data_IF_352123964164
#
_entry.id   IF_352123964164
#
_cell.length_a   1.000
_cell.length_b   1.000
_cell.length_c   1.000
_cell.angle_alpha   90.00
_cell.angle_beta   90.00
_cell.angle_gamma   90.00
#
_symmetry.space_group_name_H-M   'P 1'
#
loop_
_entity.id
_entity.type
_entity.pdbx_description
1 polymer ?
#
# COMPACT_ATOMS: atom_id res chain seq x y z
N UNK A 1 5.18 14.45 30.86
CA UNK A 1 5.76 13.91 31.81
C UNK A 1 5.60 12.50 32.24
N UNK A 2 6.43 11.55 31.98
CA UNK A 2 6.28 10.39 32.09
C UNK A 2 7.70 9.65 32.30
N UNK A 3 8.06 10.26 33.44
CA UNK A 3 9.58 9.98 33.79
C UNK A 3 9.13 8.78 35.04
N UNK A 4 9.18 7.75 34.46
CA UNK A 4 9.00 6.86 35.34
C UNK A 4 10.00 5.41 35.08
N UNK A 5 11.02 6.09 34.91
CA UNK A 5 12.41 5.39 35.09
C UNK A 5 12.52 3.66 36.23
N UNK A 6 12.08 2.78 35.40
CA UNK A 6 12.05 1.74 36.83
C UNK A 6 13.30 1.00 36.06
N UNK A 7 13.55 0.16 37.88
CA UNK A 7 14.76 -0.21 37.80
C UNK A 7 15.08 -1.92 36.57
N UNK A 8 15.62 -1.97 36.07
CA UNK A 8 15.68 -3.05 35.03
C UNK A 8 15.18 -4.55 36.35
N UNK A 9 14.14 -5.40 35.07
CA UNK A 9 13.75 -6.70 35.90
C UNK A 9 14.52 -7.83 35.82
N UNK A 10 15.67 -8.22 36.47
CA UNK A 10 16.81 -8.72 36.13
C UNK A 10 16.11 -10.20 36.19
N UNK A 11 15.33 -10.80 36.93
CA UNK A 11 14.64 -11.83 36.47
C UNK A 11 14.34 -12.13 35.26
N UNK A 12 13.41 -11.37 34.85
CA UNK A 12 12.89 -11.74 33.61
C UNK A 12 13.95 -11.39 32.34
N UNK A 13 15.04 -10.47 32.45
CA UNK A 13 16.07 -10.25 31.78
C UNK A 13 17.14 -11.62 32.02
N UNK A 14 17.43 -12.09 33.62
CA UNK A 14 17.81 -13.64 33.27
C UNK A 14 17.46 -14.74 32.08
N UNK A 15 16.42 -14.97 32.10
CA UNK A 15 15.15 -15.46 31.21
C UNK A 15 15.37 -15.69 29.88
N UNK A 16 16.76 -14.96 29.46
CA UNK A 16 16.57 -14.39 28.00
C UNK A 16 18.24 -15.40 27.57
N UNK A 17 18.12 -15.97 26.15
CA UNK A 17 19.19 -16.64 26.19
C UNK A 17 19.78 -15.69 25.37
N UNK A 18 20.60 -15.49 25.55
CA UNK A 18 21.73 -14.62 24.26
C UNK A 18 22.22 -15.53 22.79
N UNK A 19 22.43 -16.66 22.88
CA UNK A 19 22.96 -17.63 22.31
C UNK A 19 21.82 -17.34 21.19
N UNK A 20 20.39 -18.15 21.27
CA UNK A 20 18.99 -19.00 21.08
C UNK A 20 18.97 -17.34 20.47
N UNK A 21 18.85 -16.25 21.09
CA UNK A 21 18.46 -14.96 20.21
C UNK A 21 19.41 -14.60 18.91
N UNK A 22 20.74 -14.49 19.02
CA UNK A 22 21.47 -14.66 18.21
C UNK A 22 21.05 -15.41 16.80
N UNK A 23 21.20 -16.94 17.01
CA UNK A 23 20.55 -17.87 16.22
C UNK A 23 19.29 -17.62 15.58
N UNK A 24 18.80 -16.69 16.73
CA UNK A 24 17.02 -16.51 15.99
C UNK A 24 15.74 -17.49 16.25
N UNK A 25 16.16 -18.59 17.66
CA UNK A 25 15.74 -19.35 17.88
C UNK A 25 15.03 -19.09 18.94
N UNK A 26 15.61 -17.78 20.40
CA UNK A 26 14.95 -17.35 21.05
C UNK A 26 13.37 -17.22 21.41
N UNK A 27 13.46 -17.45 22.59
CA UNK A 27 11.50 -17.07 23.02
C UNK A 27 11.45 -15.61 22.77
N UNK A 28 10.14 -15.67 21.92
CA UNK A 28 9.95 -13.87 21.46
C UNK A 28 8.82 -13.51 22.74
N UNK A 29 8.26 -14.18 23.46
CA UNK A 29 7.65 -13.96 24.27
C UNK A 29 8.11 -13.41 25.14
N UNK A 30 9.28 -14.19 26.20
CA UNK A 30 9.85 -13.70 27.39
C UNK A 30 10.80 -12.47 26.78
N UNK A 31 11.31 -12.34 25.31
CA UNK A 31 11.96 -11.14 25.03
C UNK A 31 11.31 -9.33 24.98
N UNK A 32 9.71 -9.64 24.28
CA UNK A 32 9.14 -8.77 24.23
C UNK A 32 8.33 -8.68 25.58
N UNK A 33 8.54 -9.02 26.50
CA UNK A 33 7.90 -8.83 27.86
C UNK A 33 9.22 -7.73 28.57
N UNK A 34 10.66 -8.58 28.60
CA UNK A 34 12.18 -7.86 28.92
C UNK A 34 11.97 -6.37 28.53
N UNK A 35 11.72 -6.71 27.40
CA UNK A 35 12.01 -4.93 26.78
C UNK A 35 11.88 -4.09 27.19
N UNK A 36 10.75 -3.71 27.56
CA UNK A 36 10.25 -2.10 28.17
C UNK A 36 11.13 -1.67 29.29
N UNK A 37 11.69 -2.92 30.18
CA UNK A 37 12.51 -3.01 31.40
C UNK A 37 13.78 -2.48 30.79
N UNK A 38 14.45 -3.33 29.43
CA UNK A 38 15.81 -2.98 29.10
C UNK A 38 15.72 -1.76 28.81
N UNK A 39 14.67 -0.98 27.71
CA UNK A 39 15.00 0.02 26.73
C UNK A 39 14.69 1.27 27.85
N UNK A 40 13.64 1.19 28.64
CA UNK A 40 13.34 2.08 29.62
C UNK A 40 14.11 2.31 30.87
N UNK A 41 14.58 1.68 31.74
CA UNK A 41 15.33 1.31 32.73
C UNK A 41 16.57 2.33 32.46
N UNK A 42 17.12 3.19 33.77
CA UNK A 42 18.21 3.88 33.41
C UNK A 42 18.66 3.34 34.86
N UNK A 43 20.11 3.28 34.60
CA UNK A 43 21.26 2.85 35.69
C UNK A 43 22.05 3.65 35.95
N UNK A 44 22.04 4.21 36.75
CA UNK A 44 22.88 5.52 37.58
C UNK A 44 23.69 5.08 38.64
N UNK A 45 23.30 3.54 39.26
CA UNK A 45 24.54 3.13 40.34
C UNK A 45 24.11 1.40 40.18
N UNK A 46 24.91 1.03 40.77
CA UNK A 46 25.53 -0.57 40.58
C UNK A 46 24.80 -0.52 42.23
N UNK A 47 24.06 -1.57 42.30
CA UNK A 47 23.73 -2.60 43.79
C UNK A 47 24.26 -3.79 43.56
N UNK A 48 23.80 -4.46 44.93
CA UNK A 48 23.88 -6.41 44.63
C UNK A 48 23.35 -7.39 43.24
N UNK A 49 22.27 -6.28 42.71
CA UNK A 49 21.55 -7.19 42.02
C UNK A 49 22.10 -7.00 40.72
N UNK A 50 22.69 -5.61 40.00
CA UNK A 50 23.31 -5.14 39.28
C UNK A 50 24.98 -5.78 39.02
N UNK A 51 24.71 -6.86 38.47
CA UNK A 51 25.95 -7.73 38.69
C UNK A 51 26.76 -6.90 36.89
N UNK A 52 27.97 -7.35 36.56
CA UNK A 52 28.67 -6.57 35.44
C UNK A 52 27.75 -7.70 33.88
N UNK A 53 28.03 -9.23 34.91
CA UNK A 53 27.28 -9.99 33.63
C UNK A 53 25.94 -9.11 32.97
N UNK A 54 24.92 -8.81 33.90
CA UNK A 54 23.63 -9.17 34.08
C UNK A 54 23.74 -7.23 32.92
N UNK A 55 24.68 -6.28 33.01
CA UNK A 55 25.02 -5.20 32.25
C UNK A 55 25.62 -5.60 31.05
N UNK A 56 26.51 -6.40 31.09
CA UNK A 56 26.83 -7.17 29.86
C UNK A 56 25.94 -7.54 29.01
N UNK A 57 25.16 -8.32 29.42
CA UNK A 57 24.17 -9.02 28.72
C UNK A 57 22.62 -7.92 27.93
N UNK A 58 22.13 -6.62 29.21
CA UNK A 58 21.50 -6.15 28.88
C UNK A 58 22.16 -5.26 27.60
N UNK A 59 23.42 -5.00 27.40
CA UNK A 59 23.86 -4.24 26.54
C UNK A 59 24.24 -4.79 25.25
N UNK A 60 24.46 -6.22 25.50
CA UNK A 60 23.82 -7.32 24.27
C UNK A 60 22.94 -7.04 23.76
N UNK A 61 21.63 -7.19 24.11
CA UNK A 61 20.42 -7.20 23.48
C UNK A 61 20.15 -5.19 23.49
N UNK A 62 20.71 -4.52 23.91
CA UNK A 62 20.59 -3.09 22.98
C UNK A 62 21.08 -3.23 22.00
N UNK A 63 22.17 -3.72 21.86
CA UNK A 63 22.92 -3.51 20.22
C UNK A 63 22.03 -4.27 19.60
N UNK A 64 21.56 -5.56 19.49
CA UNK A 64 21.04 -6.62 18.68
C UNK A 64 19.42 -5.54 18.54
N UNK A 65 18.64 -4.73 19.62
CA UNK A 65 17.44 -4.08 19.13
C UNK A 65 18.24 -2.54 18.22
N UNK A 66 19.00 -2.36 18.26
CA UNK A 66 19.36 -1.33 17.50
C UNK A 66 19.64 -1.65 16.08
N UNK A 67 20.43 -2.92 16.10
CA UNK A 67 20.75 -3.43 14.38
C UNK A 67 19.36 -4.03 14.04
N UNK A 68 18.51 -4.54 14.89
CA UNK A 68 17.00 -4.76 14.43
C UNK A 68 16.46 -3.70 14.09
N UNK A 69 16.22 -2.57 14.69
CA UNK A 69 15.20 -1.35 14.36
C UNK A 69 16.00 -1.12 12.52
N UNK A 70 17.46 -1.00 12.71
CA UNK A 70 17.75 -0.14 11.67
C UNK A 70 17.79 -1.12 10.05
N UNK A 71 17.46 -2.17 10.54
CA UNK A 71 17.33 -3.57 9.33
C UNK A 71 15.79 -3.12 9.18
N UNK A 72 15.05 -3.01 10.18
CA UNK A 72 14.05 -3.22 9.76
C UNK A 72 13.23 -1.96 8.94
N UNK A 73 13.89 -0.66 9.68
CA UNK A 73 13.39 0.35 8.68
C UNK A 73 14.28 1.12 7.23
N UNK A 74 15.37 0.29 7.11
CA UNK A 74 15.69 0.16 5.76
C UNK A 74 14.93 -0.62 4.78
N UNK A 75 14.51 -1.79 5.83
CA UNK A 75 13.62 -2.53 4.68
C UNK A 75 12.32 -2.02 4.40
N UNK A 76 11.79 -1.55 5.25
CA UNK A 76 9.96 -0.31 5.34
C UNK A 76 10.33 0.59 4.03
N UNK A 77 11.43 1.39 4.57
CA UNK A 77 11.88 2.20 3.47
C UNK A 77 11.42 1.48 1.99
N UNK A 78 12.44 0.73 1.76
CA UNK A 78 12.60 0.36 0.36
C UNK A 78 10.85 -0.42 0.10
N UNK A 79 10.63 -1.01 0.74
CA UNK A 79 8.97 -1.20 0.32
C UNK A 79 8.29 -0.43 -0.20
N UNK A 80 8.17 0.86 0.96
CA UNK A 80 7.53 2.39 0.72
C UNK A 80 7.49 2.65 -1.04
N UNK A 81 8.93 2.99 -1.21
CA UNK A 81 9.61 3.04 -2.34
C UNK A 81 9.13 2.78 -3.37
N UNK A 82 9.31 1.18 -3.59
CA UNK A 82 8.81 0.20 -4.63
C UNK A 82 6.97 0.67 -4.81
N UNK A 83 6.19 0.20 -3.92
CA UNK A 83 4.72 0.68 -3.95
C UNK A 83 4.61 2.16 -3.97
N UNK A 84 5.39 3.29 -4.18
CA UNK A 84 5.18 4.73 -4.82
C UNK A 84 5.70 4.24 -6.22
N UNK A 85 6.74 3.88 -6.60
CA UNK A 85 6.88 3.69 -8.01
C UNK A 85 6.03 2.66 -8.36
N UNK A 86 4.92 1.74 -7.75
CA UNK A 86 4.03 1.21 -8.58
C UNK A 86 3.07 1.73 -8.61
N UNK A 87 2.44 2.07 -7.37
CA UNK A 87 1.28 3.56 -7.78
C UNK A 87 1.85 4.65 -8.97
N UNK A 88 2.58 4.99 -9.35
CA UNK A 88 3.14 6.28 -10.00
C UNK A 88 3.00 5.44 -11.55
N UNK A 89 2.94 4.24 -11.69
CA UNK A 89 3.45 3.78 -13.00
C UNK A 89 2.20 3.54 -13.33
N UNK A 90 0.81 3.02 -12.45
CA UNK A 90 -0.35 2.61 -12.31
C UNK A 90 -1.20 3.39 -12.56
N UNK A 91 -0.50 4.62 -11.89
CA UNK A 91 -1.78 5.84 -12.51
C UNK A 91 -1.30 6.43 -13.67
N UNK A 92 0.20 6.34 -14.56
CA UNK A 92 0.17 7.10 -15.30
C UNK A 92 -0.68 6.08 -16.61
N UNK A 93 -0.32 4.95 -16.16
CA UNK A 93 -0.70 3.80 -17.70
C UNK A 93 -2.43 4.14 -17.37
N UNK A 94 -3.28 4.15 -16.16
CA UNK A 94 -4.86 4.61 -16.18
C UNK A 94 -5.01 6.09 -16.99
N UNK A 95 -4.20 6.85 -16.82
CA UNK A 95 -4.34 8.31 -17.05
C UNK A 95 -4.24 8.32 -18.85
N UNK A 96 -2.77 7.09 -18.97
CA UNK A 96 -2.67 7.02 -20.98
C UNK A 96 -4.23 6.48 -21.35
N UNK A 97 -4.56 5.29 -21.08
CA UNK A 97 -5.71 4.42 -20.96
C UNK A 97 -7.34 5.52 -21.10
N UNK A 98 -6.90 6.12 -19.85
CA UNK A 98 -8.39 7.01 -19.92
C UNK A 98 -8.21 8.11 -21.40
N UNK A 99 -7.27 8.73 -21.60
CA UNK A 99 -6.90 9.93 -22.71
C UNK A 99 -7.53 8.72 -23.74
N UNK A 100 -7.10 7.62 -24.47
CA UNK A 100 -7.47 6.68 -25.41
C UNK A 100 -9.17 6.33 -25.60
N UNK A 101 -9.27 5.89 -24.25
CA UNK A 101 -10.63 5.89 -24.41
C UNK A 101 -11.64 6.95 -24.85
N UNK A 102 -11.33 8.46 -24.31
CA UNK A 102 -11.51 9.71 -24.43
C UNK A 102 -11.39 9.94 -26.20
N UNK A 103 -10.05 9.68 -27.03
CA UNK A 103 -10.12 10.00 -28.45
C UNK A 103 -10.29 8.69 -28.98
N UNK A 104 -11.09 7.71 -28.39
CA UNK A 104 -11.84 6.79 -29.67
C UNK A 104 -12.72 7.58 -30.14
N UNK A 105 -12.95 6.54 -31.39
CA UNK A 105 -13.53 7.80 -32.27
C UNK A 105 -14.75 8.43 -31.93
N UNK A 106 -15.28 9.07 -31.84
CA UNK A 106 -15.95 10.67 -31.54
C UNK A 106 -17.89 9.83 -31.89
N UNK A 107 -18.06 8.71 -31.84
CA UNK A 107 -19.52 7.82 -32.28
C UNK A 107 -20.44 8.98 -32.20
N UNK A 108 -20.21 9.92 -31.31
CA UNK A 108 -20.94 11.01 -31.09
C UNK A 108 -21.60 11.97 -32.19
N UNK A 109 -20.09 12.36 -32.63
CA UNK A 109 -20.20 13.62 -33.64
C UNK A 109 -20.77 13.21 -35.26
N UNK A 110 -20.37 11.78 -35.03
CA UNK A 110 -20.94 11.18 -36.47
C UNK A 110 -22.28 10.37 -36.72
N UNK A 111 -22.94 10.92 -35.65
CA UNK A 111 -24.49 9.99 -35.22
C UNK A 111 -25.00 10.12 -36.74
N UNK A 112 -25.67 9.31 -37.44
CA UNK A 112 -26.71 9.22 -38.59
C UNK A 112 -27.97 9.91 -38.18
N UNK A 113 -28.49 11.29 -38.21
CA UNK A 113 -29.57 11.81 -38.06
C UNK A 113 -30.73 11.66 -39.39
N UNK A 114 -32.34 11.37 -38.26
CA UNK A 114 -33.30 11.34 -39.37
C UNK A 114 -33.74 12.50 -39.92
N UNK A 115 -33.93 12.87 -41.39
CA UNK A 115 -34.41 13.92 -41.75
C UNK A 115 -36.30 14.05 -41.62
N UNK A 116 -36.64 13.81 -41.18
CA UNK A 116 -38.43 13.30 -40.88
C UNK A 116 -38.73 12.98 -39.36
N UNK A 117 -37.17 12.89 -38.48
CA UNK A 117 -37.91 12.79 -37.31
C UNK A 117 -36.67 13.04 -36.50
N UNK A 118 -36.56 13.51 -35.47
CA UNK A 118 -34.92 13.77 -34.76
C UNK A 118 -34.45 12.64 -33.74
N UNK A 119 -34.22 11.59 -34.66
CA UNK A 119 -34.34 10.07 -33.96
C UNK A 119 -32.25 10.00 -34.67
N UNK A 120 -31.30 9.72 -33.90
CA UNK A 120 -30.24 9.43 -33.92
C UNK A 120 -29.95 8.66 -34.32
N UNK A 121 -28.75 7.74 -35.00
CA UNK A 121 -28.56 6.45 -35.51
C UNK A 121 -26.73 6.27 -35.29
N UNK A 122 -26.30 5.32 -34.79
CA UNK A 122 -24.85 5.25 -34.91
C UNK A 122 -24.17 4.79 -35.87
N UNK A 123 -25.02 3.71 -36.87
CA UNK A 123 -24.78 4.05 -37.86
C UNK A 123 -26.07 4.05 -39.16
N UNK A 124 -25.91 4.39 -40.64
CA UNK A 124 -25.88 4.33 -41.81
C UNK A 124 -26.84 3.04 -42.02
N UNK A 125 -26.91 1.80 -42.17
CA UNK A 125 -27.37 0.72 -41.89
C UNK A 125 -29.16 1.10 -41.18
N UNK A 126 -28.81 1.38 -39.76
CA UNK A 126 -29.83 1.12 -38.89
C UNK A 126 -30.67 2.51 -39.34
N UNK A 127 -30.39 3.52 -39.77
CA UNK A 127 -30.85 4.95 -40.23
C UNK A 127 -32.20 4.44 -41.71
N UNK A 128 -31.20 3.62 -42.47
CA UNK A 128 -31.89 3.06 -43.62
C UNK A 128 -33.13 1.90 -43.41
N UNK A 129 -32.52 1.32 -42.13
CA UNK A 129 -34.50 0.66 -41.77
C UNK A 129 -34.95 1.30 -41.21
N UNK A 130 -34.85 2.47 -40.54
CA UNK A 130 -35.72 3.26 -39.87
C UNK A 130 -36.64 3.83 -41.08
N UNK A 131 -35.83 4.50 -42.10
CA UNK A 131 -36.68 5.07 -43.34
C UNK A 131 -37.68 4.21 -43.37
N UNK A 132 -36.69 3.02 -43.97
CA UNK A 132 -37.81 1.95 -44.65
C UNK A 132 -39.14 1.61 -44.09
N UNK A 133 -38.72 1.65 -42.54
CA UNK A 133 -40.13 1.00 -41.94
C UNK A 133 -41.14 2.08 -41.31
N UNK A 134 -40.65 2.93 -41.10
CA UNK A 134 -41.61 4.56 -40.20
C UNK A 134 -41.25 5.47 -41.37
N UNK A 135 -40.83 5.59 -42.45
CA UNK A 135 -41.16 6.61 -43.46
C UNK A 135 -41.39 6.32 -45.07
N UNK A 136 -42.15 5.31 -44.93
CA UNK A 136 -42.32 4.34 -46.18
C UNK A 136 -43.28 4.68 -47.01
N UNK A 137 -43.76 5.97 -46.60
CA UNK A 137 -44.68 6.21 -47.30
C UNK A 137 -44.62 7.22 -48.38
N UNK A 138 -43.74 7.60 -49.34
CA UNK A 138 -43.54 8.82 -50.40
C UNK A 138 -42.16 8.24 -50.78
N UNK A 139 -42.23 7.40 -51.46
CA UNK A 139 -41.09 7.25 -52.90
C UNK A 139 -42.18 6.68 -54.05
N UNK A 140 -43.18 7.47 -54.27
CA UNK A 140 -44.28 7.31 -55.74
C UNK A 140 -44.82 8.50 -55.73
N UNK A 141 -43.87 9.27 -55.94
CA UNK A 141 -44.07 10.49 -56.90
C UNK A 141 -43.26 11.81 -56.21
N UNK A 142 -42.42 12.45 -57.25
CA UNK A 142 -42.78 12.82 -58.71
C UNK A 142 -41.77 12.59 -59.87
N UNK A 143 -41.90 12.52 -61.13
CA UNK A 143 -41.12 12.34 -61.89
C UNK A 143 -40.82 13.98 -62.40
N UNK A 144 -39.67 15.25 -62.30
CA UNK A 144 -39.46 15.83 -63.34
C UNK A 144 -37.82 16.66 -62.88
#
# INVERSE_FOLDING_TARGET
MLNNYHRPDWKLIDEISLSLLEEGVGSYDVLQRALPSIVLSKIDQTDDDCTIERLLKMFRIAQLQIEYILKTQAELVRQVEELQNRLKFVSMENSKLRKELVSGPETINSLFKCDRCDKLFLHSTFLYDHMKRKHKDEEEGDNK
#
